data_IF_148807310235
#
_entry.id   IF_148807310235
#
_cell.length_a   1.000
_cell.length_b   1.000
_cell.length_c   1.000
_cell.angle_alpha   90.00
_cell.angle_beta   90.00
_cell.angle_gamma   90.00
#
_symmetry.space_group_name_H-M   'P 1'
#
loop_
_entity.id
_entity.type
_entity.pdbx_description
1 polymer ?
#
# COMPACT_ATOMS: atom_id res chain seq x y z
N UNK A 1 -1.66 -18.08 3.41
CA UNK A 1 0.03 -18.10 2.73
C UNK A 1 0.79 -16.89 3.81
N UNK A 2 1.04 -17.81 5.02
CA UNK A 2 1.73 -16.91 5.95
C UNK A 2 3.09 -16.82 5.32
N UNK A 3 3.30 -15.49 4.87
CA UNK A 3 4.91 -15.32 4.09
C UNK A 3 4.85 -14.44 5.20
N UNK A 4 6.57 -14.41 5.69
CA UNK A 4 6.71 -14.27 7.24
C UNK A 4 7.19 -12.55 7.37
N UNK A 5 6.42 -11.77 7.39
CA UNK A 5 6.36 -10.10 8.03
C UNK A 5 6.70 -10.43 9.36
N UNK A 6 7.47 -10.66 9.74
CA UNK A 6 7.65 -9.92 10.97
C UNK A 6 6.28 -9.18 11.80
N UNK A 7 5.83 -9.49 12.79
CA UNK A 7 3.92 -8.72 13.56
C UNK A 7 5.05 -7.21 13.87
N UNK A 8 5.98 -7.50 14.44
CA UNK A 8 6.87 -6.23 14.72
C UNK A 8 7.20 -5.16 13.82
N UNK A 9 7.84 -5.60 12.58
CA UNK A 9 8.11 -4.59 11.65
C UNK A 9 7.02 -4.05 10.78
N UNK A 10 5.89 -5.04 10.90
CA UNK A 10 4.22 -4.08 10.48
C UNK A 10 3.98 -3.28 11.61
N UNK A 11 4.29 -3.31 12.85
CA UNK A 11 3.62 -2.02 13.65
C UNK A 11 4.41 -1.27 13.67
N UNK A 12 5.70 -1.66 13.23
CA UNK A 12 6.35 -0.15 13.15
C UNK A 12 7.38 0.43 11.74
N UNK A 13 6.40 0.10 11.06
CA UNK A 13 6.39 0.15 9.36
C UNK A 13 6.35 1.93 9.00
N UNK A 14 5.54 2.60 10.01
CA UNK A 14 5.59 4.14 10.14
C UNK A 14 6.61 4.91 10.53
N UNK A 15 7.77 3.72 11.42
CA UNK A 15 9.13 4.38 11.97
C UNK A 15 10.25 4.19 10.94
N UNK A 16 10.03 3.86 9.60
CA UNK A 16 10.74 3.13 8.87
C UNK A 16 12.36 3.42 8.23
N UNK A 17 11.90 4.69 8.43
CA UNK A 17 13.50 5.75 8.22
C UNK A 17 14.09 5.92 8.88
N UNK A 18 14.05 5.36 10.36
CA UNK A 18 14.69 5.22 11.66
C UNK A 18 14.84 3.87 12.18
N UNK A 19 14.39 2.96 11.58
CA UNK A 19 14.28 1.24 12.07
C UNK A 19 15.39 0.76 11.08
N UNK A 20 15.98 -0.16 11.70
CA UNK A 20 17.59 -0.81 11.09
C UNK A 20 16.61 -1.54 10.70
N UNK A 21 15.98 -2.24 11.16
CA UNK A 21 15.47 -3.67 10.58
C UNK A 21 14.83 -3.70 9.13
N UNK A 22 14.32 -2.46 8.66
CA UNK A 22 14.12 -2.72 7.27
C UNK A 22 15.74 -2.18 6.59
N UNK A 23 15.57 -3.05 5.20
CA UNK A 23 16.93 -2.76 4.40
C UNK A 23 16.35 -1.16 3.74
N UNK A 24 17.60 -0.73 3.42
CA UNK A 24 17.49 0.45 2.19
C UNK A 24 16.85 0.51 1.42
N UNK A 25 16.43 -1.03 0.83
CA UNK A 25 15.26 -1.04 -0.16
C UNK A 25 14.03 -0.84 -0.30
N UNK A 26 14.10 -1.43 0.94
CA UNK A 26 12.66 -1.70 1.55
C UNK A 26 12.06 -0.13 2.17
N UNK A 27 12.88 0.61 2.94
CA UNK A 27 12.45 2.03 3.06
C UNK A 27 12.11 2.80 2.28
N UNK A 28 12.99 2.43 0.65
CA UNK A 28 12.71 3.59 -0.46
C UNK A 28 11.38 2.85 -1.20
N UNK A 29 11.03 2.08 -0.52
CA UNK A 29 9.82 1.10 -0.97
C UNK A 29 9.06 1.81 -0.25
N UNK A 30 8.38 1.52 0.83
CA UNK A 30 7.79 2.37 1.85
C UNK A 30 7.51 3.70 1.65
N UNK A 31 8.59 4.61 1.81
CA UNK A 31 8.47 5.91 1.31
C UNK A 31 7.81 6.51 0.21
N UNK A 32 8.55 5.74 -1.33
CA UNK A 32 7.57 5.62 -2.51
C UNK A 32 5.73 5.57 -2.54
N UNK A 33 5.56 4.06 -1.73
CA UNK A 33 4.24 4.24 -1.33
C UNK A 33 3.39 5.26 -0.45
N UNK A 34 3.92 5.37 0.30
CA UNK A 34 4.22 7.43 1.13
C UNK A 34 3.57 8.22 0.24
N UNK A 35 4.27 8.37 0.10
CA UNK A 35 4.67 9.72 -1.26
C UNK A 35 3.41 9.62 -1.95
N UNK A 36 3.20 8.21 -2.88
CA UNK A 36 2.20 7.80 -4.05
C UNK A 36 0.79 7.81 -3.25
N UNK A 37 0.48 7.75 -2.36
CA UNK A 37 -0.61 7.99 -1.08
C UNK A 37 -0.63 9.63 -0.69
N UNK A 38 -0.33 10.24 -0.17
CA UNK A 38 -0.39 11.47 0.39
C UNK A 38 0.08 12.21 -0.65
N UNK A 39 1.07 12.71 -1.39
CA UNK A 39 1.25 13.88 -2.57
C UNK A 39 1.95 13.03 -3.85
N UNK A 40 1.55 12.41 -4.65
CA UNK A 40 2.47 11.89 -6.02
C UNK A 40 2.90 12.54 -6.65
N UNK A 41 2.26 14.11 -6.31
CA UNK A 41 3.22 15.30 -7.42
C UNK A 41 4.97 15.34 -7.04
N UNK A 42 5.11 14.54 -5.46
CA UNK A 42 6.24 15.17 -5.13
C UNK A 42 7.17 13.69 -5.45
N UNK A 43 6.51 12.82 -6.75
CA UNK A 43 7.62 11.59 -7.29
C UNK A 43 8.37 12.30 -8.66
N UNK A 44 8.96 13.24 -8.22
CA UNK A 44 10.04 13.87 -9.37
C UNK A 44 11.09 13.19 -9.84
N UNK A 45 11.62 13.50 -10.91
CA UNK A 45 13.08 12.87 -11.62
C UNK A 45 14.33 12.21 -10.23
N UNK A 46 14.75 13.15 -9.55
CA UNK A 46 15.22 12.91 -8.27
C UNK A 46 15.14 11.30 -7.48
N UNK A 47 13.35 11.81 -7.09
CA UNK A 47 13.06 10.07 -6.73
C UNK A 47 12.93 9.18 -7.21
N UNK A 48 12.56 9.02 -8.75
CA UNK A 48 12.97 8.10 -9.72
C UNK A 48 14.15 7.80 -9.66
N UNK A 49 15.31 8.51 -9.65
CA UNK A 49 16.98 7.49 -10.21
C UNK A 49 16.64 7.18 -9.00
N UNK A 50 16.93 7.79 -7.67
CA UNK A 50 16.68 6.66 -6.21
C UNK A 50 16.40 5.09 -6.37
N UNK A 51 15.18 5.07 -6.74
CA UNK A 51 14.44 3.78 -7.36
C UNK A 51 14.68 3.26 -8.36
N UNK A 52 15.14 3.36 -9.26
CA UNK A 52 15.68 2.94 -10.24
C UNK A 52 17.59 2.80 -9.87
N UNK A 53 17.91 2.73 -8.58
CA UNK A 53 19.53 2.49 -8.23
C UNK A 53 19.07 1.42 -7.37
N UNK A 54 17.98 0.82 -7.05
CA UNK A 54 17.51 -0.09 -6.39
C UNK A 54 16.74 -1.34 -7.06
N UNK A 55 15.96 -0.71 -7.79
CA UNK A 55 15.15 -1.49 -8.33
C UNK A 55 15.03 -1.70 -9.82
N UNK A 56 14.85 -2.73 -10.66
CA UNK A 56 14.39 -2.67 -11.67
C UNK A 56 13.17 -2.01 -12.33
N UNK A 57 13.35 -1.24 -13.61
CA UNK A 57 11.71 -0.97 -14.13
C UNK A 57 10.79 -1.86 -14.01
N UNK A 58 11.16 -3.09 -14.50
CA UNK A 58 9.93 -4.18 -14.25
C UNK A 58 9.94 -3.96 -12.53
N UNK A 59 10.19 -4.41 -11.41
CA UNK A 59 10.00 -3.97 -10.47
C UNK A 59 9.55 -2.60 -9.85
N UNK A 60 9.82 -1.38 -10.21
CA UNK A 60 9.20 -0.34 -10.34
C UNK A 60 7.98 -0.18 -10.67
N UNK A 61 7.38 -0.51 -12.08
CA UNK A 61 6.09 -1.25 -12.58
C UNK A 61 5.26 -1.73 -12.00
N UNK A 62 5.91 -3.11 -11.27
CA UNK A 62 4.92 -3.82 -10.10
C UNK A 62 4.91 -3.45 -9.15
N UNK A 63 5.68 -2.43 -8.10
CA UNK A 63 5.37 -1.84 -7.39
C UNK A 63 4.44 -0.66 -7.47
N UNK A 64 4.46 0.01 -8.39
CA UNK A 64 3.88 0.87 -8.72
C UNK A 64 2.19 0.48 -8.59
N UNK A 65 2.52 -0.74 -9.39
CA UNK A 65 0.74 -1.15 -9.58
C UNK A 65 0.09 -1.54 -8.55
N UNK A 66 0.68 -2.39 -7.89
CA UNK A 66 0.75 -2.88 -6.24
C UNK A 66 0.37 -1.76 -5.35
N UNK A 67 0.89 -0.76 -5.32
CA UNK A 67 0.19 0.87 -4.55
C UNK A 67 -0.63 0.94 -4.91
N UNK A 68 -1.03 1.06 -6.08
CA UNK A 68 -1.95 1.86 -7.04
C UNK A 68 -3.51 0.35 -6.69
N UNK A 69 -3.14 0.01 -6.70
CA UNK A 69 -4.21 -1.09 -6.17
C UNK A 69 -4.51 -1.06 -4.74
N UNK A 70 -3.43 -1.54 -3.93
CA UNK A 70 -3.81 -1.39 -2.75
C UNK A 70 -4.74 -0.02 -1.71
N UNK A 71 -4.33 0.74 -2.81
CA UNK A 71 -5.05 2.51 -2.18
C UNK A 71 -6.25 2.35 -3.10
N UNK A 72 -6.46 1.88 -4.18
CA UNK A 72 -7.90 2.22 -4.69
C UNK A 72 -9.15 0.86 -4.11
N UNK A 73 -8.39 -0.06 -4.02
CA UNK A 73 -9.43 -1.06 -3.18
C UNK A 73 -9.87 -0.46 -1.49
N UNK A 74 -8.58 0.09 -0.94
CA UNK A 74 -8.96 0.52 0.97
C UNK A 74 -10.05 1.87 0.05
N UNK A 75 -10.10 2.76 -0.63
CA UNK A 75 -10.95 4.04 -0.88
C UNK A 75 -12.33 3.57 -1.29
N UNK A 76 -12.11 2.24 -2.46
CA UNK A 76 -13.42 1.50 -2.31
C UNK A 76 -14.28 0.91 -1.35
N UNK A 77 -13.20 0.14 -0.18
CA UNK A 77 -13.93 0.04 0.82
C UNK A 77 -14.58 1.32 1.77
N UNK A 78 -13.58 2.46 1.64
CA UNK A 78 -14.44 3.15 2.68
C UNK A 78 -15.64 4.12 2.29
N UNK A 79 -15.52 4.37 0.25
CA UNK A 79 -16.91 4.97 0.02
C UNK A 79 -18.42 3.76 -0.09
N UNK A 80 -17.88 2.58 0.05
CA UNK A 80 -19.12 1.72 0.61
C UNK A 80 -19.35 1.54 1.91
N UNK A 81 -18.62 2.28 2.73
CA UNK A 81 -18.36 2.14 4.66
C UNK A 81 -18.52 0.42 4.93
N UNK A 82 -17.75 -0.36 4.20
CA UNK A 82 -17.24 -1.91 4.24
C UNK A 82 -16.33 -1.69 5.34
N UNK A 83 -15.20 -0.87 5.59
CA UNK A 83 -14.67 -0.78 6.61
C UNK A 83 -15.58 -0.78 8.29
N UNK A 84 -16.18 -0.35 8.35
CA UNK A 84 -16.99 -0.40 9.34
C UNK A 84 -17.66 -0.87 10.12
N UNK A 85 -18.75 -2.08 9.24
CA UNK A 85 -19.78 -2.57 9.40
C UNK A 85 -19.62 -4.06 8.85
N UNK A 86 -19.05 -4.95 8.71
CA UNK A 86 -19.24 -6.56 8.38
C UNK A 86 -21.05 -7.10 8.15
N UNK A 87 -21.89 -6.18 8.32
CA UNK A 87 -23.11 -6.83 8.49
C UNK A 87 -23.68 -6.56 6.86
N UNK A 88 -23.14 -7.25 5.86
CA UNK A 88 -23.57 -6.99 4.62
C UNK A 88 -25.59 -7.28 4.41
N UNK A 89 -25.94 -6.44 4.28
CA UNK A 89 -26.92 -6.06 4.15
C UNK A 89 -27.67 -6.18 2.78
N UNK A 90 -26.61 -6.61 1.97
CA UNK A 90 -27.30 -6.93 0.36
C UNK A 90 -27.49 -8.33 0.16
N UNK A 91 -27.44 -9.00 0.74
CA UNK A 91 -28.02 -10.31 0.79
C UNK A 91 -30.05 -10.38 1.39
N UNK A 92 -30.33 -9.15 1.29
CA UNK A 92 -32.07 -9.35 1.38
C UNK A 92 -32.80 -9.78 -0.02
N UNK A 93 -33.19 -11.38 -0.15
CA UNK A 93 -33.34 -11.59 -1.26
C UNK A 93 -34.80 -10.97 -1.06
N UNK A 94 -35.45 -10.40 -2.13
CA UNK A 94 -36.62 -9.66 -2.50
C UNK A 94 -37.81 -10.37 -1.95
N UNK A 95 -38.76 -9.72 -0.79
CA UNK A 95 -40.03 -10.33 -0.44
C UNK A 95 -40.47 -11.69 -1.59
N UNK A 96 -40.82 -12.62 -1.78
CA UNK A 96 -41.58 -13.22 -2.17
C UNK A 96 -43.12 -12.64 -2.09
N UNK A 97 -43.77 -12.10 -3.29
CA UNK A 97 -44.99 -12.40 -3.28
C UNK A 97 -45.60 -13.83 -3.00
#
# INVERSE_FOLDING_TARGET
>A
MQQGFDEDLYQHVHEYATNEAFTEREKLAIEYAERFALDHREIGDEFFEQLASKFSQEEILELTVTIGFCIGIGRSFTVLDLARDFDVYWSREPPSD
#
